data_IF_323278073060
#
_entry.id   IF_323278073060
#
_cell.length_a   1.000
_cell.length_b   1.000
_cell.length_c   1.000
_cell.angle_alpha   90.00
_cell.angle_beta   90.00
_cell.angle_gamma   90.00
#
_symmetry.space_group_name_H-M   'P 1'
#
loop_
_entity.id
_entity.type
_entity.pdbx_description
1 polymer ?
#
# COMPACT_ATOMS: atom_id res chain seq x y z
N UNK A 1 -21.51 4.90 -4.58
CA UNK A 1 -20.92 3.75 -3.62
C UNK A 1 -20.04 3.04 -4.83
N UNK A 2 -18.86 3.55 -4.83
CA UNK A 2 -17.56 2.60 -6.01
C UNK A 2 -17.19 1.57 -4.75
N UNK A 3 -17.55 0.03 -5.87
CA UNK A 3 -17.54 -1.19 -5.00
C UNK A 3 -16.15 -2.05 -5.65
N UNK A 4 -15.11 -1.89 -5.84
CA UNK A 4 -13.97 -2.40 -6.40
C UNK A 4 -13.70 -3.32 -5.45
N UNK A 5 -14.17 -4.75 -5.98
CA UNK A 5 -13.48 -6.19 -5.18
C UNK A 5 -12.94 -6.74 -6.16
N UNK A 6 -11.67 -7.50 -5.56
CA UNK A 6 -10.72 -8.16 -6.55
C UNK A 6 -10.74 -9.76 -5.44
N UNK A 7 -11.56 -10.59 -5.35
CA UNK A 7 -11.23 -11.53 -4.87
C UNK A 7 -10.73 -13.01 -5.27
N UNK A 8 -10.69 -13.95 -4.75
CA UNK A 8 -9.45 -14.97 -4.91
C UNK A 8 -10.02 -15.73 -6.00
N UNK A 9 -8.70 -15.75 -7.11
CA UNK A 9 -8.49 -15.96 -8.68
C UNK A 9 -9.09 -14.89 -9.29
N UNK A 10 -9.53 -13.66 -8.93
CA UNK A 10 -9.90 -12.23 -9.71
C UNK A 10 -8.83 -11.62 -10.45
N UNK A 11 -8.10 -11.51 -9.63
CA UNK A 11 -6.09 -10.76 -10.09
C UNK A 11 -6.51 -10.76 -11.56
N UNK A 12 -6.54 -9.83 -12.05
CA UNK A 12 -5.97 -9.37 -13.66
C UNK A 12 -4.93 -8.49 -13.67
N UNK A 13 -3.66 -8.73 -13.08
CA UNK A 13 -2.80 -7.79 -13.57
C UNK A 13 -2.61 -6.67 -14.78
N UNK A 14 -3.51 -7.58 -15.76
CA UNK A 14 -3.30 -6.72 -16.54
C UNK A 14 -4.00 -5.53 -17.03
N UNK A 15 -5.31 -5.46 -16.20
CA UNK A 15 -6.00 -4.32 -16.32
C UNK A 15 -5.66 -3.24 -14.79
N UNK A 16 -4.38 -3.39 -14.19
CA UNK A 16 -3.59 -2.60 -13.60
C UNK A 16 -2.30 -2.18 -13.85
N UNK A 17 -1.92 -0.65 -13.59
CA UNK A 17 -1.20 0.00 -14.33
C UNK A 17 -0.31 0.05 -13.37
N UNK A 18 1.25 -0.10 -14.20
CA UNK A 18 2.41 -0.74 -13.09
C UNK A 18 3.07 0.80 -12.75
N UNK A 19 3.65 0.92 -12.03
CA UNK A 19 4.12 1.69 -11.54
C UNK A 19 5.90 1.22 -11.23
N UNK A 20 6.92 2.31 -10.91
CA UNK A 20 8.38 2.68 -10.79
C UNK A 20 7.87 3.37 -9.57
N UNK A 21 8.96 3.09 -8.60
CA UNK A 21 9.72 3.98 -7.45
C UNK A 21 10.56 4.90 -8.09
N UNK A 22 10.68 6.61 -8.39
CA UNK A 22 11.99 7.26 -8.65
C UNK A 22 12.61 6.94 -7.75
N UNK A 23 12.77 6.44 -6.68
CA UNK A 23 13.67 5.73 -5.96
C UNK A 23 14.83 4.42 -6.47
N UNK A 24 13.81 4.21 -7.08
CA UNK A 24 14.55 2.62 -8.41
C UNK A 24 14.37 2.92 -9.64
N UNK A 25 15.16 3.34 -10.39
CA UNK A 25 14.92 3.51 -11.83
C UNK A 25 14.38 1.82 -12.41
N UNK A 26 13.39 0.70 -11.97
CA UNK A 26 13.44 0.04 -12.50
C UNK A 26 12.13 -0.28 -11.58
N UNK A 27 11.40 -1.29 -12.42
CA UNK A 27 10.38 -2.32 -11.90
C UNK A 27 10.02 -3.09 -12.34
N UNK A 28 9.79 -4.25 -11.33
CA UNK A 28 9.32 -5.60 -11.99
C UNK A 28 7.22 -5.91 -12.00
N UNK A 29 6.94 -6.53 -12.80
CA UNK A 29 6.08 -7.08 -12.96
C UNK A 29 5.62 -8.34 -11.82
N UNK A 30 4.33 -8.25 -11.35
CA UNK A 30 4.05 -9.11 -10.07
C UNK A 30 3.73 -10.61 -10.74
N UNK A 31 4.03 -12.23 -10.41
CA UNK A 31 3.85 -13.24 -11.42
C UNK A 31 2.56 -13.72 -10.51
N UNK A 32 1.81 -14.12 -11.50
CA UNK A 32 0.40 -15.01 -11.08
C UNK A 32 0.45 -16.09 -10.46
N UNK A 33 0.31 -16.55 -9.20
CA UNK A 33 0.08 -17.64 -8.71
C UNK A 33 -1.63 -18.34 -8.24
N UNK A 34 -1.50 -19.62 -8.36
CA UNK A 34 -2.88 -20.42 -7.94
C UNK A 34 -4.21 -19.25 -7.43
N UNK A 35 -3.36 -18.89 -6.13
CA UNK A 35 -4.65 -18.03 -5.26
C UNK A 35 -3.84 -16.54 -4.61
N UNK A 36 -2.89 -16.30 -5.36
CA UNK A 36 -1.75 -15.10 -5.30
C UNK A 36 -1.32 -14.70 -6.24
N UNK A 37 -1.02 -13.25 -6.35
CA UNK A 37 0.18 -12.92 -6.76
C UNK A 37 1.62 -12.58 -6.76
N UNK A 38 2.41 -12.51 -6.94
CA UNK A 38 4.03 -12.59 -6.11
C UNK A 38 4.56 -11.26 -7.18
N UNK A 39 5.52 -10.68 -5.87
CA UNK A 39 6.65 -9.79 -6.53
C UNK A 39 7.99 -11.03 -7.32
N UNK A 40 8.31 -10.64 -8.08
CA UNK A 40 9.21 -11.55 -8.84
C UNK A 40 10.52 -11.51 -7.91
N UNK A 41 10.18 -12.88 -7.57
CA UNK A 41 11.75 -13.55 -6.78
C UNK A 41 12.69 -14.20 -8.12
N UNK A 42 13.54 -14.48 -8.04
CA UNK A 42 14.74 -15.16 -8.69
C UNK A 42 14.63 -16.29 -8.10
N UNK A 43 13.93 -17.31 -9.04
CA UNK A 43 13.87 -18.38 -9.29
C UNK A 43 14.62 -19.40 -8.64
N UNK A 44 16.09 -18.76 -8.40
CA UNK A 44 17.33 -19.61 -8.46
C UNK A 44 17.55 -19.65 -6.84
N UNK A 45 16.78 -18.47 -6.38
CA UNK A 45 16.84 -18.38 -4.68
C UNK A 45 15.98 -19.30 -4.11
N UNK A 46 16.46 -20.29 -3.08
CA UNK A 46 15.75 -21.07 -2.19
C UNK A 46 15.27 -20.64 -1.05
N UNK A 47 14.43 -20.69 0.05
CA UNK A 47 14.34 -19.88 0.70
C UNK A 47 14.89 -19.51 2.09
N UNK A 48 16.27 -20.34 2.20
CA UNK A 48 17.81 -20.64 3.07
C UNK A 48 18.62 -19.84 2.23
N UNK A 49 18.66 -19.36 1.19
CA UNK A 49 19.64 -18.65 0.69
C UNK A 49 19.13 -16.89 0.50
N UNK A 50 17.68 -16.74 0.73
CA UNK A 50 16.82 -15.66 0.87
C UNK A 50 17.09 -15.43 2.27
N UNK A 51 17.60 -15.70 3.28
CA UNK A 51 18.19 -15.89 4.83
C UNK A 51 19.93 -15.37 4.70
N UNK A 52 20.43 -15.62 4.14
CA UNK A 52 21.60 -15.85 4.06
C UNK A 52 22.59 -14.68 2.83
N UNK A 53 21.62 -13.96 2.53
CA UNK A 53 21.79 -12.89 1.23
C UNK A 53 21.13 -11.80 1.46
N UNK A 54 21.49 -10.39 1.79
CA UNK A 54 20.93 -9.42 1.54
C UNK A 54 19.95 -8.98 0.92
N UNK A 55 18.72 -8.95 0.83
CA UNK A 55 17.53 -8.74 0.32
C UNK A 55 17.59 -8.21 -1.07
N UNK A 56 17.83 -8.61 -2.21
CA UNK A 56 17.99 -7.51 -3.04
C UNK A 56 16.43 -7.00 -3.10
N UNK A 57 16.56 -5.50 -3.53
CA UNK A 57 15.33 -4.74 -3.97
C UNK A 57 14.75 -4.88 -4.86
N UNK A 58 13.39 -5.43 -4.70
CA UNK A 58 12.61 -5.96 -5.65
C UNK A 58 11.56 -4.95 -5.26
N UNK A 59 11.25 -4.07 -6.63
CA UNK A 59 10.09 -3.13 -6.69
C UNK A 59 9.14 -3.53 -7.98
N UNK A 60 7.73 -3.96 -7.03
CA UNK A 60 7.01 -4.69 -8.05
C UNK A 60 5.41 -3.56 -7.29
N UNK A 61 4.72 -3.10 -8.32
CA UNK A 61 3.78 -2.15 -7.78
C UNK A 61 2.70 -1.96 -9.33
N UNK A 62 1.49 -2.37 -8.64
CA UNK A 62 0.88 -1.66 -9.52
C UNK A 62 -0.68 -1.14 -8.89
N UNK A 63 -0.97 0.09 -9.89
CA UNK A 63 -2.03 0.65 -9.28
C UNK A 63 -3.58 0.48 -9.91
N UNK A 64 -4.56 0.48 -9.08
CA UNK A 64 -6.00 0.91 -9.98
C UNK A 64 -6.10 1.59 -10.51
N UNK A 65 -7.15 1.65 -11.92
CA UNK A 65 -6.85 2.95 -12.54
C UNK A 65 -8.07 4.14 -12.44
N UNK A 66 -8.99 3.13 -11.53
CA UNK A 66 -10.27 3.99 -10.92
C UNK A 66 -9.66 4.58 -9.87
N UNK A 67 -9.90 6.66 -9.74
CA UNK A 67 -9.50 6.95 -8.84
C UNK A 67 -11.02 7.00 -7.64
N UNK A 68 -10.66 7.25 -6.75
CA UNK A 68 -11.38 6.43 -5.30
C UNK A 68 -11.57 8.18 -5.33
N UNK A 69 -12.89 8.49 -4.65
CA UNK A 69 -13.39 9.34 -4.13
C UNK A 69 -14.27 9.45 -3.30
N UNK A 70 -14.53 10.41 -1.75
CA UNK A 70 -15.95 10.12 -1.03
C UNK A 70 -15.34 10.78 0.19
N UNK A 71 -16.37 10.82 1.22
CA UNK A 71 -16.34 11.60 3.04
C UNK A 71 -15.49 10.00 3.42
N UNK A 72 -15.37 9.01 3.42
CA UNK A 72 -15.08 7.79 3.48
C UNK A 72 -14.67 6.41 2.41
N UNK A 73 -12.65 6.51 2.23
CA UNK A 73 -12.84 5.65 1.37
C UNK A 73 -12.27 4.31 2.19
N UNK A 74 -12.30 3.40 2.11
CA UNK A 74 -11.64 2.12 2.65
C UNK A 74 -11.28 1.48 1.70
N UNK A 75 -9.57 0.63 1.91
CA UNK A 75 -8.46 -0.09 1.35
C UNK A 75 -8.36 -0.97 2.20
N UNK A 76 -8.46 -2.50 1.68
CA UNK A 76 -7.70 -3.25 2.14
C UNK A 76 -7.14 -4.41 1.11
N UNK A 77 -6.05 -5.24 1.68
CA UNK A 77 -5.67 -6.22 0.81
C UNK A 77 -5.34 -7.12 2.08
N UNK A 78 -5.63 -8.39 1.30
CA UNK A 78 -5.23 -9.84 2.41
C UNK A 78 -3.64 -10.02 1.03
N UNK A 79 -2.50 -9.89 2.41
CA UNK A 79 -0.70 -10.04 2.19
C UNK A 79 0.11 -11.26 3.01
N UNK A 80 0.77 -11.57 2.43
CA UNK A 80 2.30 -11.92 3.52
C UNK A 80 3.23 -11.87 2.86
N UNK A 81 4.30 -12.40 3.75
CA UNK A 81 6.23 -11.79 3.21
C UNK A 81 6.36 -13.03 3.90
N UNK A 82 7.34 -13.39 3.29
CA UNK A 82 8.60 -14.79 3.31
C UNK A 82 9.43 -14.71 4.37
N UNK A 83 10.07 -13.13 4.57
CA UNK A 83 11.05 -12.89 5.35
C UNK A 83 11.15 -11.26 4.72
N UNK A 84 11.45 -10.92 6.17
CA UNK A 84 11.95 -9.37 7.52
C UNK A 84 10.58 -8.28 6.38
N UNK A 85 10.36 -8.42 5.06
CA UNK A 85 10.07 -7.09 4.61
C UNK A 85 8.77 -7.18 3.21
N UNK A 86 8.23 -6.12 2.78
CA UNK A 86 7.39 -5.20 3.34
C UNK A 86 6.45 -5.24 2.09
N UNK A 87 5.19 -5.81 2.13
CA UNK A 87 3.60 -5.84 1.50
C UNK A 87 3.36 -4.51 2.22
N UNK A 88 2.99 -3.64 1.11
CA UNK A 88 2.33 -2.75 0.98
C UNK A 88 1.11 -2.22 0.15
N UNK A 89 0.09 -1.29 0.95
CA UNK A 89 -0.78 -0.73 0.48
C UNK A 89 0.16 0.67 -0.43
N UNK A 90 -0.43 1.06 -1.39
CA UNK A 90 0.01 2.75 -1.92
C UNK A 90 -1.42 3.26 -2.18
N UNK A 91 -1.42 4.89 -2.27
CA UNK A 91 -2.22 5.49 -2.26
C UNK A 91 -1.64 5.96 -2.55
N UNK A 92 -1.88 6.84 -4.23
CA UNK A 92 -1.40 7.96 -4.95
C UNK A 92 -2.16 9.19 -5.42
N UNK A 93 -2.39 10.22 -5.18
CA UNK A 93 -3.78 11.21 -5.54
C UNK A 93 -3.39 11.42 -6.93
N UNK A 94 -2.23 11.26 -7.67
CA UNK A 94 -1.79 11.18 -9.36
C UNK A 94 -1.46 9.99 -10.04
N UNK A 95 -2.29 10.06 -11.15
CA UNK A 95 -1.37 8.82 -12.23
C UNK A 95 0.11 9.83 -12.71
N UNK A 96 0.78 9.50 -11.93
CA UNK A 96 2.15 10.94 -12.65
C UNK A 96 3.14 9.63 -13.50
N UNK A 97 3.60 10.06 -14.24
CA UNK A 97 4.68 9.62 -15.28
C UNK A 97 6.22 10.56 -15.36
N UNK A 98 7.12 9.70 -15.39
CA UNK A 98 8.48 9.83 -15.42
C UNK A 98 8.88 10.52 -16.45
N UNK A 99 10.02 11.11 -16.94
CA UNK A 99 10.65 12.00 -18.22
C UNK A 99 10.56 10.90 -18.84
N UNK A 100 10.46 9.43 -19.04
CA UNK A 100 10.47 8.59 -20.30
C UNK A 100 8.88 7.94 -20.31
N UNK A 101 7.70 8.55 -19.75
CA UNK A 101 6.33 8.40 -20.12
C UNK A 101 5.69 7.24 -19.71
N UNK A 102 6.50 6.87 -18.37
CA UNK A 102 6.16 5.43 -17.44
C UNK A 102 5.36 6.10 -16.10
N UNK A 103 4.56 5.40 -16.00
CA UNK A 103 4.02 5.55 -14.67
C UNK A 103 4.41 5.55 -13.64
N UNK A 104 4.81 7.02 -12.73
CA UNK A 104 5.96 6.73 -11.30
C UNK A 104 5.06 7.44 -10.43
N UNK A 105 5.47 7.31 -9.14
CA UNK A 105 4.92 7.77 -8.05
C UNK A 105 6.46 9.07 -7.94
N UNK A 106 5.35 10.22 -7.34
CA UNK A 106 5.70 11.33 -7.07
C UNK A 106 5.20 12.01 -6.01
N UNK A 107 3.96 12.14 -5.62
CA UNK A 107 3.24 12.13 -4.26
C UNK A 107 2.58 11.08 -4.25
N UNK A 108 2.84 10.10 -2.66
CA UNK A 108 2.16 9.09 -2.66
C UNK A 108 2.60 8.26 -0.85
N UNK A 109 1.22 7.52 -0.47
CA UNK A 109 1.59 6.90 0.97
C UNK A 109 2.09 5.87 0.65
N UNK A 110 2.43 5.06 1.62
CA UNK A 110 2.96 3.47 1.64
C UNK A 110 2.58 3.31 2.86
N UNK A 111 1.86 2.30 3.03
CA UNK A 111 0.70 1.82 4.28
C UNK A 111 1.92 0.17 4.57
N UNK A 112 2.77 0.40 5.54
CA UNK A 112 3.58 -0.74 5.21
C UNK A 112 3.49 -2.17 6.24
N UNK A 113 3.39 -2.97 6.03
CA UNK A 113 3.47 -4.56 6.91
C UNK A 113 4.77 -5.26 6.64
N UNK A 114 5.33 -5.41 7.84
CA UNK A 114 6.60 -5.67 7.76
C UNK A 114 6.99 -6.45 9.43
N UNK A 115 8.03 -7.40 9.70
CA UNK A 115 8.14 -8.47 10.48
C UNK A 115 7.53 -7.34 12.42
N UNK A 116 8.40 -6.00 12.08
CA UNK A 116 8.21 -5.56 13.05
C UNK A 116 7.18 -4.39 13.92
N UNK A 117 6.31 -4.61 12.69
CA UNK A 117 5.51 -3.40 13.18
C UNK A 117 4.33 -3.00 11.54
N UNK A 118 3.34 -2.28 11.89
CA UNK A 118 3.05 -1.09 10.36
C UNK A 118 3.82 0.03 10.50
N UNK A 119 4.01 0.55 9.23
CA UNK A 119 4.69 2.26 9.26
C UNK A 119 3.94 2.30 7.98
N UNK A 120 4.08 3.83 8.30
CA UNK A 120 3.38 4.53 7.27
C UNK A 120 4.52 6.15 6.89
N UNK A 121 4.95 5.49 5.27
CA UNK A 121 6.13 6.37 4.80
C UNK A 121 4.47 7.24 3.80
N UNK A 122 5.33 8.57 4.01
CA UNK A 122 4.81 9.22 2.87
C UNK A 122 6.08 10.54 2.15
N UNK A 123 5.62 10.12 0.51
CA UNK A 123 6.67 10.84 0.19
C UNK A 123 6.17 12.13 -0.54
N UNK A 124 6.94 13.06 -1.04
CA UNK A 124 6.76 14.44 -1.44
C UNK A 124 7.77 14.17 -3.00
N UNK A 125 7.44 15.52 -4.03
CA UNK A 125 8.12 15.58 -4.85
C UNK A 125 7.87 17.15 -5.38
N UNK A 126 9.14 17.71 -4.59
CA UNK A 126 9.15 18.87 -4.75
C UNK A 126 10.53 19.22 -5.82
N UNK A 127 10.35 20.61 -7.00
CA UNK A 127 11.44 20.62 -7.40
C UNK A 127 12.56 19.88 -8.43
N UNK A 128 11.99 19.07 -8.44
CA UNK A 128 12.60 17.62 -8.84
C UNK A 128 13.47 16.94 -8.41
N UNK A 129 12.85 16.69 -6.94
CA UNK A 129 13.16 15.98 -6.07
C UNK A 129 12.41 15.39 -5.41
N UNK A 130 12.80 14.04 -5.25
CA UNK A 130 11.94 13.23 -3.81
C UNK A 130 12.63 13.09 -3.01
N UNK A 131 11.61 13.30 -1.55
CA UNK A 131 11.69 13.48 -0.62
C UNK A 131 10.82 12.24 0.39
N UNK A 132 11.32 11.58 1.31
CA UNK A 132 10.22 10.78 2.21
C UNK A 132 10.08 11.09 3.77
N UNK A 133 9.41 11.10 4.33
CA UNK A 133 9.48 10.70 6.08
C UNK A 133 8.27 9.64 6.44
N UNK A 134 8.77 9.44 7.44
CA UNK A 134 7.73 8.20 8.46
C UNK A 134 6.54 8.95 9.22
N UNK A 135 5.56 9.43 8.45
CA UNK A 135 4.21 9.90 8.84
C UNK A 135 3.89 8.92 10.36
N UNK A 136 3.85 8.24 10.31
CA UNK A 136 3.61 7.48 11.39
C UNK A 136 4.07 5.60 11.48
N UNK A 137 3.74 4.98 13.09
CA UNK A 137 4.43 3.50 12.75
C UNK A 137 3.52 3.10 14.11
N UNK A 138 3.01 1.74 14.19
CA UNK A 138 2.71 1.34 15.68
C UNK A 138 4.04 0.00 15.31
N UNK A 139 4.33 -0.30 16.27
CA UNK A 139 5.34 -1.25 16.84
C UNK A 139 4.52 -2.87 17.32
N UNK A 140 4.55 -3.69 16.21
CA UNK A 140 3.81 -4.91 16.88
C UNK A 140 4.47 -6.13 16.02
N UNK A 141 4.92 -7.39 16.30
CA UNK A 141 5.09 -8.44 16.18
C UNK A 141 4.02 -9.32 14.60
N UNK A 142 4.93 -9.01 13.23
CA UNK A 142 4.39 -10.17 12.52
C UNK A 142 5.46 -11.23 11.94
N UNK A 143 4.68 -12.25 11.77
CA UNK A 143 5.15 -13.27 11.59
C UNK A 143 5.18 -13.83 9.96
N UNK A 144 6.38 -14.10 9.50
CA UNK A 144 6.76 -14.37 8.06
C UNK A 144 5.69 -15.74 7.96
N UNK A 145 5.41 -15.82 6.42
CA UNK A 145 4.42 -16.71 6.14
C UNK A 145 3.32 -17.04 6.51
N UNK A 146 2.79 -15.43 7.16
CA UNK A 146 1.25 -15.77 7.80
C UNK A 146 0.48 -14.51 6.69
N UNK A 147 -0.74 -14.86 6.44
CA UNK A 147 -1.66 -13.49 6.47
C UNK A 147 -2.02 -12.73 6.74
N UNK A 148 -2.22 -11.91 6.60
CA UNK A 148 -2.61 -10.50 7.44
C UNK A 148 -3.86 -9.81 6.62
N UNK A 149 -4.49 -9.27 6.89
CA UNK A 149 -5.27 -8.25 6.21
C UNK A 149 -5.23 -6.70 6.52
N UNK A 150 -4.39 -5.93 5.66
CA UNK A 150 -4.26 -5.01 5.84
C UNK A 150 -5.11 -3.81 5.73
N UNK A 151 -5.65 -3.29 6.58
CA UNK A 151 -7.08 -2.23 6.04
C UNK A 151 -6.42 -1.09 6.51
N UNK A 152 -6.76 0.23 5.07
CA UNK A 152 -6.33 1.81 5.47
C UNK A 152 -7.71 2.03 5.17
N UNK A 153 -7.99 2.90 6.18
CA UNK A 153 -9.50 3.98 6.06
C UNK A 153 -9.02 5.52 6.27
N UNK A 154 -9.21 5.85 5.00
CA UNK A 154 -9.38 7.53 4.68
C UNK A 154 -10.61 7.87 5.24
N UNK A 155 -10.79 8.96 6.02
CA UNK A 155 -12.10 9.66 6.04
C UNK A 155 -11.96 11.14 6.74
N UNK A 156 -12.73 11.64 5.61
CA UNK A 156 -13.06 13.39 6.15
C UNK A 156 -13.34 13.30 7.52
N UNK A 157 -12.57 14.23 8.33
CA UNK A 157 -13.21 14.86 9.68
C UNK A 157 -14.44 15.90 9.54
N UNK A 158 -15.22 15.33 10.15
CA UNK A 158 -16.65 16.40 10.41
C UNK A 158 -16.32 17.58 10.99
N UNK A 159 -16.43 18.52 9.98
CA UNK A 159 -16.54 20.32 10.26
C UNK A 159 -15.36 20.47 10.35
N UNK A 160 -14.47 19.89 9.56
CA UNK A 160 -12.57 20.32 9.03
C UNK A 160 -12.45 19.90 7.62
N UNK A 161 -11.76 20.40 6.89
CA UNK A 161 -11.40 20.30 5.67
C UNK A 161 -10.09 19.41 5.60
N UNK A 162 -10.25 18.67 6.47
CA UNK A 162 -9.01 17.93 6.83
C UNK A 162 -9.28 16.40 6.46
N UNK A 163 -8.35 15.31 6.17
CA UNK A 163 -8.44 13.89 6.40
C UNK A 163 -8.08 13.19 7.10
N UNK A 164 -8.18 12.05 7.82
CA UNK A 164 -7.44 11.22 8.76
C UNK A 164 -7.56 9.77 8.39
N UNK A 165 -6.27 9.44 8.50
CA UNK A 165 -5.65 7.88 7.97
C UNK A 165 -5.83 7.40 9.35
N UNK A 166 -6.60 6.43 9.04
CA UNK A 166 -7.07 5.02 10.11
C UNK A 166 -6.28 3.70 9.26
N UNK A 167 -4.87 3.18 10.35
CA UNK A 167 -4.43 1.56 10.31
C UNK A 167 -4.77 0.45 10.96
N UNK A 168 -5.14 -0.45 10.63
CA UNK A 168 -5.36 -1.45 10.83
C UNK A 168 -4.64 -2.57 10.66
N UNK A 169 -4.59 -3.62 11.35
CA UNK A 169 -3.43 -5.29 10.66
C UNK A 169 -3.30 -5.81 12.11
N UNK A 170 -4.02 -7.42 11.92
CA UNK A 170 -3.60 -7.49 13.17
C UNK A 170 -3.59 -7.56 14.87
N UNK A 171 -5.05 -7.17 14.68
CA UNK A 171 -5.44 -6.68 15.92
C UNK A 171 -4.67 -5.01 16.19
N UNK A 172 -3.63 -4.80 15.49
CA UNK A 172 -3.17 -3.63 15.66
C UNK A 172 -4.04 -2.14 15.23
N UNK A 173 -4.06 -1.15 15.69
CA UNK A 173 -5.08 -0.25 15.30
C UNK A 173 -4.48 1.41 15.80
N UNK A 174 -4.56 2.26 14.78
CA UNK A 174 -3.86 3.94 15.11
C UNK A 174 -4.25 4.40 13.76
N UNK A 175 -4.53 5.65 14.27
CA UNK A 175 -5.05 7.07 13.38
C UNK A 175 -4.10 7.86 13.70
N UNK A 176 -3.76 8.59 12.22
CA UNK A 176 -3.05 10.06 12.46
C UNK A 176 -3.81 11.38 11.14
N UNK A 177 -3.43 12.25 11.46
CA UNK A 177 -4.11 13.51 10.55
C UNK A 177 -2.91 14.01 10.06
N UNK A 178 -2.80 14.31 8.60
CA UNK A 178 -1.87 14.86 7.81
C UNK A 178 -2.29 15.98 6.93
N UNK A 179 -1.90 17.51 6.87
CA UNK A 179 -2.79 18.01 5.69
C UNK A 179 -2.29 17.64 4.23
N UNK A 180 -1.37 16.73 3.92
CA UNK A 180 -1.10 16.33 2.86
C UNK A 180 -1.68 15.07 2.70
N UNK A 181 -2.83 14.43 3.56
CA UNK A 181 -3.81 12.98 2.56
C UNK A 181 -5.12 13.90 2.09
N UNK A 182 -4.99 13.02 0.66
CA UNK A 182 -5.67 13.21 -0.37
C UNK A 182 -6.81 13.18 -0.04
N UNK A 183 -7.87 13.63 0.00
CA UNK A 183 -9.28 13.78 -0.82
C UNK A 183 -9.89 12.43 -1.38
N UNK A 184 -9.05 12.44 -2.16
CA UNK A 184 -9.11 11.32 -3.76
C UNK A 184 -7.81 10.88 -4.48
N UNK A 185 -8.08 9.68 -4.49
CA UNK A 185 -6.45 9.39 -4.47
C UNK A 185 -6.71 7.60 -5.64
N UNK A 186 -5.88 7.45 -6.28
CA UNK A 186 -5.86 5.86 -6.56
C UNK A 186 -5.14 4.69 -5.92
N UNK A 187 -5.64 3.33 -5.66
CA UNK A 187 -4.90 2.87 -4.56
C UNK A 187 -4.47 1.66 -5.57
N UNK A 188 -3.58 0.92 -5.08
CA UNK A 188 -2.69 -0.34 -5.38
C UNK A 188 -2.25 -0.86 -4.19
N UNK A 189 -1.07 -1.79 -4.93
CA UNK A 189 -0.60 -2.95 -4.18
C UNK A 189 0.94 -2.82 -4.77
N UNK A 190 2.34 -2.43 -3.70
CA UNK A 190 3.61 -3.36 -3.61
C UNK A 190 4.32 -3.74 -3.22
N UNK A 191 4.84 -4.85 -3.76
CA UNK A 191 5.70 -6.00 -3.34
C UNK A 191 7.80 -5.06 -3.03
N UNK A 192 7.96 -4.94 -2.01
CA UNK A 192 9.16 -4.02 -2.25
C UNK A 192 9.79 -5.49 -1.13
N UNK A 193 11.17 -5.51 -1.38
CA UNK A 193 12.21 -5.93 -0.71
C UNK A 193 11.75 -7.64 0.10
N UNK A 194 12.48 -8.62 -0.66
CA UNK A 194 12.48 -9.99 -0.56
C UNK A 194 10.98 -10.57 -1.36
N UNK A 195 9.88 -11.91 -0.91
CA UNK A 195 8.95 -12.28 -1.55
C UNK A 195 7.94 -11.62 -0.82
N UNK A 196 6.59 -11.32 -1.40
CA UNK A 196 5.50 -10.74 -0.58
C UNK A 196 4.86 -10.87 -1.86
N UNK A 197 3.21 -11.90 -1.04
CA UNK A 197 2.05 -12.51 -2.24
C UNK A 197 1.17 -12.05 -1.26
N UNK A 198 0.00 -11.14 -2.69
CA UNK A 198 -1.19 -10.52 -1.96
C UNK A 198 -2.20 -11.50 -2.73
N UNK A 199 -3.32 -11.73 -1.71
CA UNK A 199 -4.09 -12.78 -2.54
C UNK A 199 -5.53 -12.16 -2.44
N UNK A 200 -6.12 -10.99 -2.24
CA UNK A 200 -6.99 -10.07 -2.45
C UNK A 200 -6.85 -8.49 -2.19
N UNK A 201 -7.56 -7.79 -2.98
CA UNK A 201 -7.87 -6.18 -2.61
C UNK A 201 -8.84 -5.80 -2.34
N UNK A 202 -9.51 -4.87 -2.38
CA UNK A 202 -10.71 -4.75 -1.54
C UNK A 202 -10.33 -2.77 -1.95
N UNK A 203 -11.34 -1.99 -2.73
CA UNK A 203 -11.86 -0.52 -1.91
C UNK A 203 -13.29 -0.19 -2.16
N UNK A 204 -13.46 0.76 -1.48
CA UNK A 204 -15.14 1.14 -0.94
C UNK A 204 -15.17 2.10 -0.73
N UNK A 205 -15.54 2.92 -1.42
CA UNK A 205 -16.50 4.48 -1.23
C UNK A 205 -17.31 4.82 -0.61
N UNK A 206 -17.50 5.93 0.43
CA UNK A 206 -18.98 6.20 0.96
C UNK A 206 -19.07 7.32 1.13
N UNK A 207 -19.99 7.93 1.34
CA UNK A 207 -20.58 9.63 2.44
C UNK A 207 -20.98 9.96 3.35
N UNK A 208 -20.10 8.87 4.53
CA UNK A 208 -20.17 8.81 5.57
C UNK A 208 -18.92 9.74 6.58
N UNK A 209 -18.78 10.89 6.64
CA UNK A 209 -17.88 11.61 7.43
C UNK A 209 -17.77 10.70 9.31
N UNK A 210 -16.77 11.19 9.36
CA UNK A 210 -16.44 10.56 10.76
C UNK A 210 -17.21 11.21 11.63
N UNK A 211 -17.65 10.83 12.89
CA UNK A 211 -17.89 11.96 14.01
C UNK A 211 -16.74 12.12 15.05
N UNK A 212 -16.43 13.51 15.08
CA UNK A 212 -14.86 13.52 16.25
C UNK A 212 -15.56 13.31 17.53
N UNK A 213 -16.25 12.68 17.63
CA UNK A 213 -17.05 12.87 19.06
C UNK A 213 -16.73 10.96 19.56
N UNK A 214 -16.74 10.27 19.00
CA UNK A 214 -16.90 8.92 18.54
C UNK A 214 -15.50 8.13 19.38
N UNK A 215 -14.45 8.57 19.37
CA UNK A 215 -12.98 8.60 19.34
C UNK A 215 -13.09 9.11 20.35
N UNK A 216 -13.42 9.13 21.53
CA UNK A 216 -12.86 9.95 22.86
C UNK A 216 -13.13 8.90 23.79
N UNK A 217 -13.44 7.85 23.89
CA UNK A 217 -13.30 6.71 24.73
C UNK A 217 -12.52 5.63 24.91
N UNK A 218 -11.68 5.69 25.11
CA UNK A 218 -10.59 4.74 25.27
C UNK A 218 -9.03 4.82 25.86
#
# INVERSE_FOLDING_TARGET
>A
MIDVCFARGRWNPSEWLKFKSLRFDYAHDFVQLDDCIVNPSDPKWSDEELYAQHVTEVYASMVHPQKLSGSTIDVSATMSFDHLMAPLIVLTPELDVDDKGRHAFKKHYEVVLYNEGLNVWHYTYEGGKLSWHLAAFARAPFEPKRKYELKVNMAKVAGRDEMRMTVECGGVKFGFEDPDLPESFYAGVTGCEGRNRFYDFKARTGDRALDPAADGEH
#
